data_IF_658218664020
#
_entry.id   IF_658218664020
#
_cell.length_a   1.000
_cell.length_b   1.000
_cell.length_c   1.000
_cell.angle_alpha   90.00
_cell.angle_beta   90.00
_cell.angle_gamma   90.00
#
_symmetry.space_group_name_H-M   'P 1'
#
loop_
_entity.id
_entity.type
_entity.pdbx_description
1 polymer ?
#
# COMPACT_ATOMS: atom_id res chain seq x y z
N UNK A 1 -34.70 -4.39 -29.85
CA UNK A 1 -33.56 -4.15 -30.04
C UNK A 1 -32.16 -5.13 -28.93
N UNK A 2 -31.75 -5.77 -28.76
CA UNK A 2 -30.68 -5.93 -28.24
C UNK A 2 -29.66 -6.11 -29.02
N UNK A 3 -28.41 -4.52 -27.87
CA UNK A 3 -27.22 -4.60 -28.44
C UNK A 3 -26.06 -5.21 -28.11
N UNK A 4 -26.21 -5.57 -28.67
CA UNK A 4 -24.85 -7.04 -28.56
C UNK A 4 -23.61 -5.82 -27.95
N UNK A 5 -23.18 -5.82 -27.23
CA UNK A 5 -21.98 -5.22 -26.54
C UNK A 5 -20.99 -5.90 -27.00
N UNK A 6 -19.68 -5.91 -27.28
CA UNK A 6 -18.47 -6.10 -27.38
C UNK A 6 -18.03 -6.84 -26.16
N UNK A 7 -17.88 -8.15 -25.67
CA UNK A 7 -16.87 -8.97 -24.88
C UNK A 7 -15.43 -8.43 -24.98
N UNK A 8 -15.05 -8.14 -24.22
CA UNK A 8 -13.43 -7.87 -23.55
C UNK A 8 -13.15 -8.99 -23.48
N UNK A 9 -11.67 -9.25 -24.24
CA UNK A 9 -10.77 -10.72 -24.24
C UNK A 9 -10.00 -10.74 -23.09
N UNK A 10 -9.74 -11.63 -22.60
CA UNK A 10 -8.54 -11.57 -21.54
C UNK A 10 -7.25 -10.53 -21.79
N UNK A 11 -6.75 -10.70 -23.30
CA UNK A 11 -6.10 -9.70 -23.63
C UNK A 11 -6.33 -8.06 -23.31
N UNK A 12 -7.48 -7.93 -23.95
CA UNK A 12 -7.59 -6.50 -23.42
C UNK A 12 -7.60 -6.01 -21.99
N UNK A 13 -7.55 -7.34 -20.96
CA UNK A 13 -7.73 -6.75 -19.63
C UNK A 13 -5.83 -6.43 -19.40
N UNK A 14 -5.09 -7.59 -19.97
CA UNK A 14 -4.30 -7.25 -19.86
C UNK A 14 -3.35 -6.15 -20.48
N UNK A 15 -4.10 -5.68 -21.45
CA UNK A 15 -3.42 -4.69 -22.23
C UNK A 15 -3.64 -2.99 -21.53
N UNK A 16 -4.86 -3.33 -20.27
CA UNK A 16 -4.99 -2.25 -19.59
C UNK A 16 -4.51 -2.56 -18.16
N UNK A 17 -3.32 -3.87 -18.33
CA UNK A 17 -2.62 -3.76 -16.91
C UNK A 17 -1.36 -2.67 -16.53
N UNK A 18 -1.53 -1.75 -15.82
CA UNK A 18 -0.97 -0.67 -15.51
C UNK A 18 1.04 -1.12 -15.47
N UNK A 19 1.46 -1.91 -15.58
CA UNK A 19 2.80 -2.15 -15.79
C UNK A 19 2.94 -2.82 -17.82
N UNK A 20 1.87 -2.64 -18.37
CA UNK A 20 1.57 -2.85 -19.99
C UNK A 20 1.50 -1.64 -20.32
N UNK A 21 0.57 -0.42 -20.09
CA UNK A 21 0.32 0.63 -20.82
C UNK A 21 1.22 1.76 -20.15
N UNK A 22 2.13 2.28 -18.81
CA UNK A 22 2.24 2.78 -18.61
C UNK A 22 3.81 3.74 -19.42
N UNK A 23 4.77 2.60 -19.50
CA UNK A 23 5.69 2.54 -20.74
C UNK A 23 5.70 3.29 -21.33
N UNK A 24 4.00 3.09 -22.10
CA UNK A 24 4.21 3.81 -23.57
C UNK A 24 3.16 5.16 -23.71
N UNK A 25 2.49 5.22 -21.99
CA UNK A 25 2.07 6.47 -21.63
C UNK A 25 3.07 8.06 -20.88
N UNK A 26 4.02 7.40 -20.60
CA UNK A 26 5.12 7.73 -19.22
C UNK A 26 4.50 9.38 -19.04
N UNK A 27 5.20 9.55 -20.38
CA UNK A 27 4.73 11.20 -20.80
C UNK A 27 3.61 11.87 -20.49
N UNK A 28 2.60 11.04 -20.37
CA UNK A 28 1.10 11.28 -20.83
C UNK A 28 0.39 11.22 -19.22
N UNK A 29 0.93 10.74 -18.36
CA UNK A 29 0.60 10.26 -16.92
C UNK A 29 1.38 10.49 -15.64
N UNK A 30 0.61 10.42 -14.94
CA UNK A 30 1.25 10.82 -13.27
C UNK A 30 2.55 10.03 -12.91
N UNK A 31 3.82 10.33 -12.88
CA UNK A 31 4.94 9.89 -12.14
C UNK A 31 4.64 8.74 -11.09
N UNK A 32 5.33 7.26 -11.57
CA UNK A 32 4.81 6.60 -10.83
C UNK A 32 5.83 5.55 -10.72
N UNK A 33 6.18 4.41 -9.88
CA UNK A 33 7.16 3.53 -9.60
C UNK A 33 6.79 2.31 -9.77
N UNK A 34 6.99 1.51 -10.60
CA UNK A 34 6.37 0.27 -10.46
C UNK A 34 7.05 -0.61 -9.34
N UNK A 35 6.91 -1.32 -8.10
CA UNK A 35 7.47 -2.50 -7.28
C UNK A 35 6.74 -3.58 -7.60
N UNK A 36 7.56 -4.61 -7.55
CA UNK A 36 7.31 -6.34 -7.53
C UNK A 36 6.64 -6.91 -6.21
N UNK A 37 5.14 -7.28 -6.37
CA UNK A 37 5.42 -8.08 -5.32
C UNK A 37 6.06 -9.19 -5.11
N UNK A 38 6.53 -9.17 -3.86
CA UNK A 38 7.04 -10.60 -3.68
C UNK A 38 5.69 -11.67 -3.07
N UNK A 39 6.04 -13.17 -3.05
CA UNK A 39 5.50 -14.18 -2.95
C UNK A 39 4.50 -13.58 -1.57
N UNK A 40 5.08 -13.56 -0.55
CA UNK A 40 4.78 -13.19 0.99
C UNK A 40 3.80 -12.11 1.17
N UNK A 41 4.09 -10.96 0.46
CA UNK A 41 3.59 -10.28 0.09
C UNK A 41 2.22 -10.33 -0.45
N UNK A 42 2.73 -10.90 -0.91
CA UNK A 42 1.31 -11.44 -2.04
C UNK A 42 0.06 -12.22 -1.50
N UNK A 43 0.67 -13.11 -0.88
CA UNK A 43 0.13 -14.11 0.09
C UNK A 43 -0.68 -13.17 1.21
N UNK A 44 0.01 -12.23 2.24
CA UNK A 44 -0.44 -11.16 2.87
C UNK A 44 -1.57 -10.45 2.39
N UNK A 45 -1.51 -9.58 1.27
CA UNK A 45 -2.46 -8.90 0.41
C UNK A 45 -3.95 -9.66 0.22
N UNK A 46 -3.57 -11.19 -0.31
CA UNK A 46 -4.50 -12.41 0.03
C UNK A 46 -5.40 -13.06 1.32
N UNK A 47 -4.71 -12.62 2.51
CA UNK A 47 -5.22 -13.07 3.60
C UNK A 47 -6.30 -12.04 4.30
N UNK A 48 -7.54 -13.02 4.34
CA UNK A 48 -9.06 -12.01 5.43
C UNK A 48 -8.44 -11.45 6.63
N UNK A 49 -7.09 -11.26 7.22
CA UNK A 49 -6.61 -11.07 8.00
C UNK A 49 -5.58 -10.24 8.22
N UNK A 50 -6.26 -8.62 8.60
CA UNK A 50 -5.50 -7.44 8.58
C UNK A 50 -4.51 -7.34 10.21
N UNK A 51 -2.90 -7.65 9.90
CA UNK A 51 -2.21 -7.54 10.60
C UNK A 51 -0.86 -6.46 10.06
N UNK A 52 -1.01 -5.32 10.71
CA UNK A 52 0.15 -4.04 10.82
C UNK A 52 1.43 -4.71 11.01
N UNK A 53 2.25 -4.57 9.99
CA UNK A 53 3.78 -4.90 9.89
C UNK A 53 4.23 -4.11 10.47
N UNK A 54 5.20 -4.65 11.78
CA UNK A 54 5.79 -4.50 12.80
C UNK A 54 6.57 -3.29 12.34
N UNK A 55 7.50 -2.78 11.14
CA UNK A 55 7.64 -1.63 10.81
C UNK A 55 7.14 -0.69 10.38
N UNK A 56 5.38 -0.67 10.44
CA UNK A 56 4.60 0.25 10.13
C UNK A 56 4.36 0.74 11.68
N UNK A 57 3.89 -0.07 12.60
CA UNK A 57 3.57 0.28 14.26
C UNK A 57 4.76 1.06 14.65
N UNK A 58 5.96 0.66 14.40
CA UNK A 58 6.89 1.66 15.07
C UNK A 58 6.70 3.32 14.40
N UNK A 59 6.78 3.56 13.44
CA UNK A 59 6.57 4.40 12.57
C UNK A 59 5.33 5.07 13.24
N UNK A 60 4.30 4.93 13.54
CA UNK A 60 3.06 5.33 14.19
C UNK A 60 3.38 5.79 15.45
N UNK A 61 4.06 4.99 16.62
CA UNK A 61 4.60 5.13 17.90
C UNK A 61 5.22 6.07 17.92
N UNK A 62 6.27 6.64 16.65
CA UNK A 62 7.12 7.29 16.48
C UNK A 62 6.63 9.00 16.47
N UNK A 63 5.59 8.63 15.50
CA UNK A 63 4.83 10.11 15.47
C UNK A 63 3.77 10.46 16.49
N UNK A 64 3.53 9.47 17.11
CA UNK A 64 2.71 9.90 18.50
C UNK A 64 3.66 10.34 19.57
N UNK A 65 5.21 9.83 19.51
CA UNK A 65 5.24 10.41 20.31
C UNK A 65 6.04 12.19 19.90
N UNK A 66 6.17 12.01 19.12
CA UNK A 66 6.18 13.58 18.32
C UNK A 66 5.78 14.83 18.53
N UNK A 67 3.94 13.86 18.16
CA UNK A 67 2.74 14.79 18.21
C UNK A 67 2.62 15.16 19.92
N UNK A 68 2.97 14.20 20.65
CA UNK A 68 2.87 14.73 21.98
C UNK A 68 3.46 15.22 23.21
N UNK A 69 4.30 15.51 22.46
CA UNK A 69 5.19 16.49 23.20
C UNK A 69 5.03 17.80 22.20
N UNK A 70 4.44 18.06 21.23
CA UNK A 70 4.42 19.23 20.80
C UNK A 70 2.28 19.73 20.95
N UNK A 71 2.14 19.08 22.09
CA UNK A 71 0.23 19.48 22.36
C UNK A 71 -0.31 19.51 23.48
N UNK A 72 -0.31 19.95 24.54
CA UNK A 72 -1.06 20.17 25.77
C UNK A 72 -2.52 19.17 25.84
N UNK A 73 -3.20 18.94 24.77
CA UNK A 73 -3.90 18.00 24.51
C UNK A 73 -3.86 16.53 24.79
N UNK A 74 -4.05 16.46 25.88
CA UNK A 74 -4.58 14.72 26.37
C UNK A 74 -5.65 13.93 25.57
N UNK A 75 -5.52 14.09 24.24
CA UNK A 75 -6.66 13.11 24.02
C UNK A 75 -5.43 11.55 23.69
N UNK A 76 -5.69 11.34 25.15
CA UNK A 76 -5.43 9.39 25.41
C UNK A 76 -5.98 8.35 25.12
N UNK A 77 -5.48 8.42 23.71
CA UNK A 77 -6.34 6.66 23.24
C UNK A 77 -5.30 5.66 23.75
N UNK A 78 -5.07 5.56 24.95
CA UNK A 78 -4.55 4.19 25.49
C UNK A 78 -4.94 2.87 24.83
N UNK A 79 -4.18 2.26 23.78
CA UNK A 79 -4.47 0.93 23.31
C UNK A 79 -3.80 0.26 24.49
N UNK A 80 -4.94 0.04 25.72
CA UNK A 80 -4.27 -0.68 26.33
C UNK A 80 -4.30 -2.11 26.12
N UNK A 81 -3.62 -2.00 24.95
CA UNK A 81 -3.00 -3.80 24.29
C UNK A 81 -1.60 -4.08 24.05
N UNK A 82 -0.84 -2.63 25.54
CA UNK A 82 0.59 -3.42 25.22
C UNK A 82 1.30 -4.56 26.15
N UNK A 83 0.24 -6.01 25.98
CA UNK A 83 0.83 -6.93 26.67
C UNK A 83 -0.14 -8.37 26.00
N UNK A 84 -0.04 -8.01 24.97
CA UNK A 84 -0.84 -9.69 24.23
C UNK A 84 0.51 -10.20 23.39
N UNK A 85 0.94 -11.18 23.57
CA UNK A 85 2.22 -11.96 22.55
C UNK A 85 1.50 -12.92 21.81
N UNK A 86 0.27 -12.43 21.26
CA UNK A 86 -0.47 -13.15 20.40
C UNK A 86 -0.47 -12.94 18.98
N UNK A 87 -0.40 -11.57 18.92
CA UNK A 87 -0.78 -10.84 17.93
C UNK A 87 0.45 -11.07 16.57
N UNK A 88 -0.04 -11.97 15.44
CA UNK A 88 1.27 -12.35 14.79
C UNK A 88 2.11 -11.59 14.06
N UNK A 89 3.30 -11.02 14.41
CA UNK A 89 4.29 -10.45 13.74
C UNK A 89 4.52 -10.54 12.76
N UNK A 90 3.81 -9.79 11.40
CA UNK A 90 4.31 -9.89 10.39
C UNK A 90 5.65 -9.00 9.64
N UNK A 91 6.29 -9.05 8.89
CA UNK A 91 7.55 -7.71 8.93
C UNK A 91 7.77 -8.28 6.68
N UNK A 92 7.93 -6.86 6.30
CA UNK A 92 8.70 -7.05 4.64
C UNK A 92 9.76 -6.41 4.71
N UNK A 93 10.64 -6.48 5.69
CA UNK A 93 11.68 -5.78 5.34
C UNK A 93 12.64 -5.34 4.26
N UNK A 94 12.43 -5.81 2.93
CA UNK A 94 12.87 -5.35 1.75
C UNK A 94 12.33 -4.57 0.79
N UNK A 95 10.72 -4.98 0.89
CA UNK A 95 9.75 -4.74 0.32
C UNK A 95 8.91 -2.93 1.00
N UNK A 96 9.22 -2.90 2.39
CA UNK A 96 9.10 -1.91 2.88
C UNK A 96 10.19 -0.89 2.87
N UNK A 97 11.62 -1.33 2.89
CA UNK A 97 12.79 -0.54 2.15
C UNK A 97 12.61 -0.18 1.03
N UNK A 98 12.10 -0.95 -0.13
CA UNK A 98 11.45 -0.13 -1.42
C UNK A 98 10.35 1.13 -1.48
N UNK A 99 9.17 0.72 -0.51
CA UNK A 99 7.87 1.57 -0.35
C UNK A 99 8.91 2.83 0.44
N UNK A 100 9.56 3.17 1.47
CA UNK A 100 10.42 3.77 2.18
C UNK A 100 11.09 5.00 0.90
N UNK A 101 12.28 4.16 0.22
CA UNK A 101 12.72 4.75 -1.05
C UNK A 101 12.11 5.32 -1.74
N UNK A 102 10.89 4.86 -2.47
CA UNK A 102 10.02 5.64 -3.39
C UNK A 102 9.17 6.69 -2.43
N UNK A 103 8.73 7.13 -1.23
CA UNK A 103 8.16 7.92 -0.21
C UNK A 103 9.27 9.40 -0.27
N UNK A 104 10.32 8.63 0.00
CA UNK A 104 11.17 10.07 0.07
C UNK A 104 11.38 10.61 -1.31
N UNK A 105 11.10 10.04 -2.22
CA UNK A 105 11.10 10.77 -3.92
C UNK A 105 10.52 11.56 -4.46
N UNK A 106 9.40 11.00 -3.87
CA UNK A 106 8.20 12.01 -3.97
C UNK A 106 7.02 12.83 -2.84
N UNK A 107 6.78 13.88 -2.96
CA UNK A 107 5.78 14.53 -1.91
C UNK A 107 4.66 13.73 -1.14
N UNK A 108 3.70 13.50 -2.33
CA UNK A 108 2.36 12.84 -1.61
C UNK A 108 2.55 11.65 -3.28
N UNK A 109 2.03 10.58 -2.88
CA UNK A 109 1.72 9.12 -3.25
C UNK A 109 0.23 8.45 -2.88
N UNK A 110 0.42 7.89 -4.15
CA UNK A 110 -1.47 7.36 -4.15
C UNK A 110 -0.87 5.61 -4.56
N UNK A 111 -0.83 4.08 -3.38
CA UNK A 111 -0.76 3.06 -3.83
C UNK A 111 -1.97 2.58 -5.10
N UNK A 112 -1.72 1.06 -6.02
CA UNK A 112 -2.52 1.02 -6.84
C UNK A 112 -1.85 -0.55 -6.88
N UNK A 113 -2.78 -1.30 -7.09
CA UNK A 113 -2.58 -2.51 -8.39
C UNK A 113 -2.74 -2.15 -9.74
N UNK A 114 -2.24 -3.66 -10.18
CA UNK A 114 -2.43 -3.59 -11.87
C UNK A 114 -3.20 -2.86 -12.37
N UNK A 115 -4.79 -2.99 -11.89
CA UNK A 115 -6.47 -2.57 -12.48
C UNK A 115 -6.23 -1.16 -11.74
N UNK A 116 -6.67 -1.62 -10.20
CA UNK A 116 -7.64 -0.40 -9.70
C UNK A 116 -6.58 0.09 -8.21
N UNK A 117 -6.77 1.63 -8.04
CA UNK A 117 -6.82 1.91 -6.55
C UNK A 117 -7.46 1.91 -5.95
N UNK A 118 -7.34 1.54 -4.38
CA UNK A 118 -8.01 2.11 -3.55
C UNK A 118 -8.84 3.24 -3.17
N UNK A 119 -10.39 3.08 -3.12
CA UNK A 119 -10.75 4.79 -3.41
C UNK A 119 -11.12 5.84 -2.27
#
# INVERSE_FOLDING_TARGET
MTVDLPRASVQDVLNCSFSVWYPIFEKNSLKSVILNLTDDVLQYLRSDEFYLPTGANEAMDEMRRVNAESSDDEDHWSDEDADNDTTKKISFPEFEQQIKNVLNQYDAVFPKLNWSSPK
#
